data_IF_184097275761
#
_entry.id   IF_184097275761
#
_cell.length_a   1.000
_cell.length_b   1.000
_cell.length_c   1.000
_cell.angle_alpha   90.00
_cell.angle_beta   90.00
_cell.angle_gamma   90.00
#
_symmetry.space_group_name_H-M   'P 1'
#
loop_
_entity.id
_entity.type
_entity.pdbx_description
1 polymer ?
#
# COMPACT_ATOMS: atom_id res chain seq x y z
N UNK A 1 17.12 -18.57 9.57
CA UNK A 1 15.72 -18.26 10.98
C UNK A 1 15.88 -16.97 11.09
N UNK A 2 14.91 -16.27 10.45
CA UNK A 2 14.71 -15.15 10.79
C UNK A 2 14.15 -14.36 12.18
N UNK A 3 14.82 -13.55 12.72
CA UNK A 3 14.23 -12.94 13.99
C UNK A 3 13.61 -11.83 14.22
N UNK A 4 12.17 -12.04 14.86
CA UNK A 4 10.66 -11.70 15.11
C UNK A 4 11.38 -10.25 15.05
N UNK A 5 11.62 -9.11 14.05
CA UNK A 5 11.94 -7.74 14.15
C UNK A 5 11.11 -6.98 13.73
N UNK A 6 10.15 -7.32 13.73
CA UNK A 6 8.56 -6.96 12.72
C UNK A 6 8.02 -5.91 13.98
N UNK A 7 7.62 -4.73 13.80
CA UNK A 7 6.50 -3.90 15.05
C UNK A 7 5.21 -4.00 14.32
N UNK A 8 4.40 -4.56 14.48
CA UNK A 8 3.07 -4.81 14.16
C UNK A 8 2.02 -3.39 14.92
N UNK A 9 1.09 -2.59 13.96
CA UNK A 9 0.27 -2.08 14.64
C UNK A 9 -1.57 -2.05 13.84
N UNK A 10 -2.30 -1.83 15.20
CA UNK A 10 -3.56 -1.77 14.76
C UNK A 10 -3.93 -0.59 14.37
N UNK A 11 -4.67 -0.63 13.61
CA UNK A 11 -5.24 0.39 12.57
C UNK A 11 -7.05 -0.11 12.40
N UNK A 12 -7.98 0.67 11.60
CA UNK A 12 -8.70 0.19 10.61
C UNK A 12 -8.78 0.68 9.29
N UNK A 13 -9.88 -0.39 8.72
CA UNK A 13 -9.94 -0.52 6.93
C UNK A 13 -10.43 0.70 6.50
N UNK A 14 -10.14 1.41 5.62
CA UNK A 14 -10.10 2.68 5.07
C UNK A 14 -11.88 2.87 4.25
N UNK A 15 -11.72 1.40 3.83
CA UNK A 15 -13.44 0.94 2.72
C UNK A 15 -13.85 0.30 4.04
N UNK A 16 -13.60 -0.70 4.68
CA UNK A 16 -14.53 -1.37 5.52
C UNK A 16 -15.03 -1.08 6.89
N UNK A 17 -14.23 0.11 7.60
CA UNK A 17 -13.96 0.37 8.80
C UNK A 17 -13.62 -0.68 9.44
N UNK A 18 -13.76 -2.08 9.05
CA UNK A 18 -13.22 -3.26 10.06
C UNK A 18 -11.60 -3.03 10.69
N UNK A 19 -11.15 -3.65 11.80
CA UNK A 19 -10.38 -3.60 12.63
C UNK A 19 -9.21 -4.51 11.75
N UNK A 20 -7.82 -3.74 11.88
CA UNK A 20 -6.72 -4.47 10.98
C UNK A 20 -5.57 -4.16 12.02
N UNK A 21 -5.03 -4.96 11.44
CA UNK A 21 -2.90 -4.99 11.50
C UNK A 21 -2.48 -4.85 10.59
N UNK A 22 -1.43 -4.17 10.79
CA UNK A 22 -0.26 -3.89 9.86
C UNK A 22 1.28 -3.18 10.19
N UNK A 23 1.91 -3.58 9.57
CA UNK A 23 3.48 -2.82 9.68
C UNK A 23 3.64 -2.06 9.47
N UNK A 24 3.00 -1.18 8.87
CA UNK A 24 2.73 0.43 8.88
C UNK A 24 2.76 1.18 9.84
N UNK A 25 3.64 2.08 9.81
CA UNK A 25 4.24 2.79 11.63
C UNK A 25 2.70 3.88 11.32
N UNK A 26 2.00 3.96 12.70
CA UNK A 26 0.30 4.74 12.90
C UNK A 26 0.92 6.32 12.21
N UNK A 27 1.98 7.01 12.32
CA UNK A 27 1.92 8.26 11.72
C UNK A 27 2.22 8.53 10.48
N UNK A 28 2.64 7.38 9.37
CA UNK A 28 2.79 7.22 8.43
C UNK A 28 2.06 7.28 7.26
N UNK A 29 0.81 6.69 7.43
CA UNK A 29 -0.16 6.44 7.04
C UNK A 29 -1.53 6.15 6.98
N UNK A 30 -2.36 6.92 6.26
CA UNK A 30 -4.04 6.91 6.76
C UNK A 30 -4.72 6.14 6.11
N UNK A 31 -4.20 5.39 4.70
CA UNK A 31 -5.44 4.71 3.44
C UNK A 31 -4.60 3.15 3.95
N UNK A 32 -4.49 2.44 5.13
CA UNK A 32 -4.77 1.41 4.61
C UNK A 32 -6.10 0.48 4.43
N UNK A 33 -6.05 -0.45 3.79
CA UNK A 33 -7.06 -0.96 3.33
C UNK A 33 -6.71 -3.10 3.30
N UNK A 34 -7.23 -3.52 4.04
CA UNK A 34 -7.50 -5.25 3.74
C UNK A 34 -6.93 -5.87 2.48
N UNK A 35 -6.36 -6.60 2.70
CA UNK A 35 -5.75 -7.07 1.30
C UNK A 35 -6.88 -7.52 0.30
N UNK A 36 -7.87 -8.02 0.64
CA UNK A 36 -9.29 -8.97 0.05
C UNK A 36 -9.86 -7.83 -0.75
N UNK A 37 -9.77 -6.76 0.09
CA UNK A 37 -10.87 -5.60 -0.25
C UNK A 37 -10.28 -4.71 -1.81
N UNK A 38 -8.78 -4.21 -0.84
CA UNK A 38 -8.14 -3.87 -2.55
C UNK A 38 -8.03 -4.76 -3.82
N UNK A 39 -8.59 -5.42 -3.87
CA UNK A 39 -8.50 -6.19 -5.45
C UNK A 39 -9.89 -6.42 -5.80
N UNK A 40 -10.67 -6.28 -4.76
CA UNK A 40 -12.66 -6.43 -5.21
C UNK A 40 -12.98 -5.00 -5.65
N UNK A 41 -12.06 -3.26 -4.47
CA UNK A 41 -13.26 -1.96 -4.30
C UNK A 41 -12.50 -1.11 -4.67
N UNK A 42 -10.89 -1.52 -5.04
CA UNK A 42 -10.05 -0.54 -5.16
C UNK A 42 -9.97 -0.25 -6.78
N UNK A 43 -10.46 0.79 -7.52
CA UNK A 43 -10.27 0.85 -8.66
C UNK A 43 -8.66 2.85 -8.69
N UNK A 44 -7.70 2.06 -8.89
CA UNK A 44 -6.67 2.91 -9.04
C UNK A 44 -6.47 4.24 -9.73
N UNK A 45 -7.26 4.40 -10.61
CA UNK A 45 -7.65 5.40 -11.44
C UNK A 45 -7.98 6.40 -11.37
N UNK A 46 -8.75 5.93 -10.20
CA UNK A 46 -9.60 7.12 -9.19
C UNK A 46 -8.49 7.86 -8.47
N UNK A 47 -7.31 7.33 -8.12
CA UNK A 47 -6.28 8.65 -7.87
C UNK A 47 -5.38 9.01 -8.67
N UNK A 48 -5.50 9.29 -10.13
CA UNK A 48 -5.16 9.80 -11.35
C UNK A 48 -5.14 11.62 -10.82
N UNK A 49 -4.05 12.35 -11.53
CA UNK A 49 -3.59 13.49 -10.97
C UNK A 49 -3.03 13.95 -12.13
N UNK A 50 -3.50 15.38 -12.50
CA UNK A 50 -2.82 15.60 -14.16
C UNK A 50 -1.35 16.17 -13.31
N UNK A 51 0.00 16.09 -14.60
CA UNK A 51 1.48 16.39 -14.20
C UNK A 51 1.34 17.76 -14.08
N UNK A 52 1.78 18.25 -12.72
CA UNK A 52 1.89 19.81 -12.77
C UNK A 52 3.62 20.23 -12.99
N UNK A 53 4.17 20.73 -13.81
CA UNK A 53 5.53 21.24 -14.29
C UNK A 53 6.05 22.40 -13.40
N UNK A 54 5.73 23.14 -12.47
CA UNK A 54 5.71 23.82 -11.36
C UNK A 54 6.67 22.98 -10.22
N UNK A 55 6.38 21.44 -10.29
CA UNK A 55 6.80 20.68 -9.20
C UNK A 55 7.77 19.78 -10.05
N UNK A 56 8.69 18.75 -8.95
CA UNK A 56 9.41 17.86 -9.11
C UNK A 56 8.24 16.61 -9.28
N UNK A 57 8.81 15.93 -9.93
CA UNK A 57 8.31 14.58 -10.11
C UNK A 57 8.30 13.61 -8.69
N UNK A 58 9.76 13.79 -7.69
CA UNK A 58 9.48 13.04 -6.40
C UNK A 58 8.43 13.92 -5.42
N UNK A 59 7.75 15.20 -5.72
CA UNK A 59 6.97 15.75 -5.03
C UNK A 59 5.51 15.27 -5.22
N UNK A 60 5.34 14.97 -6.59
CA UNK A 60 4.31 15.03 -7.22
C UNK A 60 3.81 13.39 -6.86
N UNK A 61 4.90 12.28 -6.96
CA UNK A 61 4.45 11.25 -6.91
C UNK A 61 4.32 10.87 -5.71
N UNK A 62 4.98 11.52 -4.25
CA UNK A 62 4.85 11.72 -2.85
C UNK A 62 3.47 11.98 -2.74
N UNK A 63 2.75 13.21 -2.96
CA UNK A 63 1.51 12.86 -2.93
C UNK A 63 0.54 11.79 -3.29
N UNK A 64 0.88 11.57 -4.70
CA UNK A 64 0.15 10.56 -5.22
C UNK A 64 0.07 9.03 -4.24
N UNK A 65 1.64 8.51 -3.75
CA UNK A 65 1.73 7.61 -3.04
C UNK A 65 0.89 7.97 -1.45
N UNK A 66 0.21 8.85 -1.26
CA UNK A 66 -0.37 9.39 0.16
C UNK A 66 -1.96 8.94 -0.28
N UNK A 67 -2.11 9.70 -1.45
CA UNK A 67 -3.52 9.33 -1.96
C UNK A 67 -4.34 8.15 -2.20
N UNK A 68 -2.93 6.93 -2.75
CA UNK A 68 -3.11 5.73 -2.95
C UNK A 68 -3.75 5.06 -1.67
N UNK A 69 -4.34 4.10 -2.12
CA UNK A 69 -4.91 2.54 -0.77
C UNK A 69 -3.61 2.24 -1.03
N UNK A 70 -3.23 1.83 0.55
CA UNK A 70 -2.22 0.52 0.78
C UNK A 70 -2.56 -0.86 1.31
N UNK A 71 -2.18 -1.84 0.86
CA UNK A 71 -2.00 -3.20 1.79
C UNK A 71 -1.54 -3.35 2.88
N UNK A 72 -2.47 -4.02 4.10
CA UNK A 72 -1.88 -4.18 5.31
C UNK A 72 -0.92 -5.25 5.52
N UNK A 73 -1.12 -5.87 4.50
CA UNK A 73 -0.30 -7.51 4.63
C UNK A 73 0.56 -7.24 3.59
N UNK A 74 1.55 -8.17 3.66
CA UNK A 74 2.75 -8.46 2.28
C UNK A 74 2.36 -9.97 1.88
N UNK A 75 2.20 -10.02 0.54
CA UNK A 75 1.88 -11.16 -0.10
C UNK A 75 3.60 -12.03 -0.47
N UNK A 76 3.80 -13.41 0.17
CA UNK A 76 4.92 -14.02 -0.04
C UNK A 76 4.51 -15.45 0.31
N UNK A 77 4.88 -15.79 -1.14
CA UNK A 77 4.94 -17.55 -1.76
C UNK A 77 3.89 -18.10 -2.09
N UNK A 78 2.87 -17.09 -2.40
CA UNK A 78 1.64 -17.26 -3.50
C UNK A 78 2.17 -17.08 -4.86
N UNK A 79 3.30 -16.24 -5.51
CA UNK A 79 3.90 -15.51 -6.46
C UNK A 79 4.20 -16.27 -7.72
N UNK A 80 3.83 -16.71 -8.46
CA UNK A 80 4.56 -17.38 -9.58
C UNK A 80 5.31 -16.36 -10.40
N UNK A 81 6.85 -17.00 -10.33
CA UNK A 81 7.86 -16.42 -11.34
C UNK A 81 7.49 -16.19 -12.71
N UNK A 82 7.83 -15.10 -12.70
CA UNK A 82 7.62 -14.46 -14.60
C UNK A 82 8.97 -14.37 -14.84
N UNK A 83 9.20 -14.75 -16.62
CA UNK A 83 10.13 -14.88 -17.00
C UNK A 83 11.26 -13.40 -17.23
N UNK A 84 10.63 -12.40 -17.00
CA UNK A 84 10.77 -11.18 -17.19
C UNK A 84 10.48 -10.25 -15.89
N UNK A 85 11.02 -10.62 -14.32
CA UNK A 85 11.10 -10.26 -13.28
C UNK A 85 12.74 -10.41 -12.72
N UNK A 86 12.98 -9.27 -12.69
CA UNK A 86 14.32 -9.24 -11.71
C UNK A 86 14.12 -9.50 -10.21
N UNK A 87 14.71 -10.90 -9.72
CA UNK A 87 14.44 -11.05 -8.48
C UNK A 87 13.39 -11.92 -8.51
N UNK A 88 13.79 -13.47 -8.07
CA UNK A 88 13.74 -14.41 -7.63
C UNK A 88 13.75 -14.06 -5.81
#
# INVERSE_FOLDING_TARGET
MRRNDRKLYKTTCKITNKPLVTFYHPDLEKNIVEHTERYKSVDNTQHSQDFDFSKTFTEQFGELLKKTYKKNILTVGFMQNSDYTHNA
#
